data_IF_410261845200
#
_entry.id   IF_410261845200
#
_cell.length_a   1.000
_cell.length_b   1.000
_cell.length_c   1.000
_cell.angle_alpha   90.00
_cell.angle_beta   90.00
_cell.angle_gamma   90.00
#
_symmetry.space_group_name_H-M   'P 1'
#
loop_
_entity.id
_entity.type
_entity.pdbx_description
1 polymer ?
#
# COMPACT_ATOMS: atom_id res chain seq x y z
N UNK A 1 2.83 -29.86 10.37
CA UNK A 1 1.63 -28.32 10.97
C UNK A 1 1.57 -27.46 9.68
N UNK A 2 0.49 -27.47 8.45
CA UNK A 2 -0.10 -26.63 7.79
C UNK A 2 -0.51 -25.21 8.07
N UNK A 3 0.57 -24.14 8.51
CA UNK A 3 -0.06 -22.67 8.44
C UNK A 3 0.24 -21.86 6.89
N UNK A 4 -1.41 -21.72 6.58
CA UNK A 4 -1.64 -21.17 5.13
C UNK A 4 -3.10 -21.04 5.18
N UNK A 5 -3.90 -20.89 5.91
CA UNK A 5 -5.35 -20.53 5.79
C UNK A 5 -5.97 -19.58 6.00
N UNK A 6 -4.98 -19.36 7.60
CA UNK A 6 -5.77 -17.83 8.48
C UNK A 6 -5.11 -16.78 7.74
N UNK A 7 -4.03 -16.97 7.01
CA UNK A 7 -3.41 -15.91 6.77
C UNK A 7 -4.10 -14.80 5.48
N UNK A 8 -4.80 -15.68 4.64
CA UNK A 8 -6.13 -15.14 3.42
C UNK A 8 -6.88 -14.62 4.34
N UNK A 9 -7.42 -15.21 5.18
CA UNK A 9 -9.05 -14.25 5.84
C UNK A 9 -8.51 -13.01 6.36
N UNK A 10 -7.33 -13.13 7.57
CA UNK A 10 -6.56 -12.21 7.90
C UNK A 10 -6.72 -10.96 6.82
N UNK A 11 -5.85 -11.15 5.81
CA UNK A 11 -5.62 -10.46 4.86
C UNK A 11 -6.74 -9.44 3.90
N UNK A 12 -7.68 -10.32 3.43
CA UNK A 12 -9.14 -10.26 3.07
C UNK A 12 -9.43 -9.14 4.53
N UNK A 13 -9.65 -9.39 5.18
CA UNK A 13 -10.46 -8.62 6.40
C UNK A 13 -9.34 -7.34 6.56
N UNK A 14 -7.96 -7.59 6.37
CA UNK A 14 -7.21 -6.15 6.43
C UNK A 14 -7.81 -5.24 4.95
N UNK A 15 -7.65 -5.77 4.13
CA UNK A 15 -8.27 -5.20 2.91
C UNK A 15 -9.80 -4.60 2.51
N UNK A 16 -10.39 -5.22 3.41
CA UNK A 16 -12.19 -4.53 3.48
C UNK A 16 -11.71 -3.93 4.85
N UNK A 17 -11.25 -3.54 5.56
CA UNK A 17 -10.98 -2.33 6.44
C UNK A 17 -10.13 -1.19 5.43
N UNK A 18 -9.40 -1.58 4.79
CA UNK A 18 -9.30 -0.36 4.11
C UNK A 18 -9.52 0.21 2.87
N UNK A 19 -10.46 -0.54 2.25
CA UNK A 19 -11.91 -0.18 1.84
C UNK A 19 -12.75 0.87 2.36
N UNK A 20 -12.62 0.40 3.76
CA UNK A 20 -13.85 1.56 4.26
C UNK A 20 -13.23 2.59 5.29
N UNK A 21 -11.98 2.43 4.74
CA UNK A 21 -11.22 3.50 5.26
C UNK A 21 -11.20 4.38 3.97
N UNK A 22 -11.55 4.44 2.91
CA UNK A 22 -11.74 4.72 1.35
C UNK A 22 -10.51 4.94 0.84
N UNK A 23 -9.62 3.82 0.99
CA UNK A 23 -8.88 3.56 0.23
C UNK A 23 -9.60 2.72 -1.31
N UNK A 24 -8.76 2.98 -2.58
CA UNK A 24 -9.72 2.46 -3.27
C UNK A 24 -8.93 2.05 -3.70
N UNK A 25 -7.31 2.02 -4.37
CA UNK A 25 -6.50 1.29 -5.20
C UNK A 25 -5.23 0.64 -4.51
N UNK A 26 -5.17 -0.24 -5.33
CA UNK A 26 -4.03 -0.97 -4.63
C UNK A 26 -2.99 -1.44 -5.66
N UNK A 27 -1.23 -1.69 -5.36
CA UNK A 27 -0.23 -1.54 -6.34
C UNK A 27 0.58 -3.03 -5.82
N UNK A 28 0.67 -3.66 -7.10
CA UNK A 28 1.50 -4.82 -7.03
C UNK A 28 2.21 -5.19 -8.67
N UNK A 29 3.35 -5.32 -8.49
CA UNK A 29 4.08 -5.44 -9.60
C UNK A 29 3.91 -5.38 -10.89
N UNK A 30 3.67 -3.48 -10.56
CA UNK A 30 3.30 -2.68 -11.62
C UNK A 30 2.18 -2.53 -11.78
N UNK A 31 1.33 -3.36 -11.46
CA UNK A 31 -0.48 -3.34 -11.82
C UNK A 31 -0.75 -2.34 -11.13
N UNK A 32 -1.74 -1.65 -10.98
CA UNK A 32 -2.60 -1.08 -10.21
C UNK A 32 -4.06 -1.94 -10.29
N UNK A 33 -4.72 -2.09 -8.93
CA UNK A 33 -6.36 -3.07 -9.21
C UNK A 33 -6.42 -1.79 -8.04
N UNK A 34 -8.17 -1.83 -8.59
CA UNK A 34 -9.70 -1.17 -7.56
C UNK A 34 -10.09 -2.01 -6.69
N UNK A 35 -10.07 -1.18 -5.77
CA UNK A 35 -11.36 -1.85 -4.85
C UNK A 35 -12.46 -2.12 -5.41
N UNK A 36 -13.17 -1.08 -6.14
CA UNK A 36 -14.23 -1.20 -6.95
C UNK A 36 -15.03 -1.86 -6.96
N UNK A 37 -13.90 -3.11 -7.71
CA UNK A 37 -14.12 -4.53 -8.56
C UNK A 37 -13.76 -5.71 -7.92
N UNK A 38 -14.54 -6.33 -7.85
CA UNK A 38 -13.96 -7.40 -6.59
C UNK A 38 -13.36 -8.67 -7.64
N UNK A 39 -13.20 -8.18 -9.10
CA UNK A 39 -12.56 -9.23 -9.85
C UNK A 39 -11.21 -8.79 -10.08
N UNK A 40 -11.13 -7.70 -9.48
CA UNK A 40 -9.51 -7.44 -9.51
C UNK A 40 -8.99 -7.57 -8.48
N UNK A 41 -9.50 -8.03 -7.51
CA UNK A 41 -8.92 -8.69 -6.20
C UNK A 41 -8.38 -9.79 -6.11
N UNK A 42 -9.09 -10.49 -7.06
CA UNK A 42 -8.89 -12.16 -7.62
C UNK A 42 -7.59 -12.08 -8.47
N UNK A 43 -7.57 -11.39 -9.09
CA UNK A 43 -5.87 -11.13 -9.68
C UNK A 43 -4.78 -10.81 -9.02
N UNK A 44 -5.38 -10.55 -7.72
CA UNK A 44 -3.44 -9.99 -7.00
C UNK A 44 -3.31 -11.17 -6.41
N UNK A 45 -2.24 -11.49 -6.35
CA UNK A 45 -1.39 -12.21 -6.07
C UNK A 45 -0.63 -12.01 -4.42
N UNK A 46 -1.55 -13.02 -3.61
CA UNK A 46 -1.57 -12.81 -2.48
C UNK A 46 -0.51 -13.19 -1.06
N UNK A 47 0.83 -14.06 -2.45
CA UNK A 47 2.13 -14.61 -2.04
C UNK A 47 3.21 -13.44 -2.46
N UNK A 48 2.69 -12.66 -2.60
CA UNK A 48 3.73 -11.66 -2.97
C UNK A 48 3.14 -10.17 -2.36
N UNK A 49 4.06 -9.14 -1.85
CA UNK A 49 3.69 -7.85 -1.00
C UNK A 49 2.73 -6.92 -2.23
N UNK A 50 1.87 -6.54 -1.76
CA UNK A 50 0.51 -5.75 -2.07
C UNK A 50 0.71 -4.60 -0.88
N UNK A 51 0.85 -3.15 -1.73
CA UNK A 51 1.16 -1.69 -1.25
C UNK A 51 -0.58 -1.16 -1.44
N UNK A 52 -0.77 -0.63 -1.09
CA UNK A 52 -1.86 0.54 -1.24
C UNK A 52 -1.32 1.67 -1.86
N UNK A 53 -1.94 2.09 -2.79
CA UNK A 53 -1.48 3.40 -3.55
C UNK A 53 -2.24 5.02 -3.05
N UNK A 54 -1.87 5.36 -2.10
CA UNK A 54 -2.47 6.63 -1.07
C UNK A 54 -2.45 7.42 -1.92
N UNK A 55 -1.39 8.05 -2.78
CA UNK A 55 -1.23 9.32 -3.48
C UNK A 55 -0.67 8.84 -4.85
N UNK A 56 -0.99 9.81 -6.07
CA UNK A 56 -0.08 9.67 -6.83
C UNK A 56 0.93 11.12 -7.34
N UNK A 57 1.75 11.86 -6.83
CA UNK A 57 2.13 12.89 -6.75
C UNK A 57 3.37 13.17 -8.20
N UNK A 58 3.16 14.38 -8.39
CA UNK A 58 3.53 14.78 -9.62
C UNK A 58 4.74 15.58 -8.91
N UNK A 59 6.21 15.82 -9.95
CA UNK A 59 6.98 16.40 -9.02
C UNK A 59 6.84 18.09 -9.83
N UNK A 60 6.69 19.14 -8.82
CA UNK A 60 5.89 20.76 -8.96
C UNK A 60 5.96 21.18 -7.64
N UNK A 61 5.64 22.56 -7.59
CA UNK A 61 6.22 23.23 -6.24
C UNK A 61 4.94 23.28 -5.53
N UNK A 62 3.92 22.45 -5.32
CA UNK A 62 2.74 22.49 -4.12
C UNK A 62 2.69 21.24 -3.74
N UNK A 63 3.62 20.64 -4.07
CA UNK A 63 3.66 18.92 -3.80
C UNK A 63 4.24 18.57 -2.10
N UNK A 64 4.76 19.63 -1.65
CA UNK A 64 5.15 19.75 -0.24
C UNK A 64 4.15 18.86 0.82
N UNK A 65 2.82 20.22 0.52
CA UNK A 65 1.76 19.80 1.62
C UNK A 65 1.06 18.40 0.99
N UNK A 66 0.98 17.98 -0.28
CA UNK A 66 0.22 16.51 -0.75
C UNK A 66 1.16 15.32 0.29
N UNK A 67 2.52 15.10 -0.26
CA UNK A 67 3.52 14.70 0.35
C UNK A 67 3.64 14.75 2.28
N UNK A 68 3.79 15.58 2.81
CA UNK A 68 3.10 15.66 3.99
C UNK A 68 2.11 14.73 4.52
N UNK A 69 0.78 15.43 3.78
CA UNK A 69 -0.42 14.70 4.45
C UNK A 69 -0.43 13.49 4.02
N UNK A 70 -0.09 12.83 2.73
CA UNK A 70 0.25 11.22 2.32
C UNK A 70 1.05 10.26 3.81
N UNK A 71 2.07 11.36 3.73
CA UNK A 71 3.25 10.61 4.85
C UNK A 71 2.25 10.08 6.39
N UNK A 72 1.82 11.09 6.52
CA UNK A 72 1.05 11.42 8.21
C UNK A 72 -0.24 10.20 8.12
N UNK A 73 -0.30 10.16 6.55
CA UNK A 73 -2.06 8.94 6.48
C UNK A 73 -1.40 7.76 6.53
N UNK A 74 0.24 7.55 5.79
CA UNK A 74 0.86 5.99 5.96
C UNK A 74 1.19 5.67 7.16
N UNK A 75 2.14 6.50 7.78
CA UNK A 75 2.30 6.40 9.28
C UNK A 75 1.40 5.98 9.92
N UNK A 76 0.28 6.82 10.29
CA UNK A 76 -1.00 6.22 11.01
C UNK A 76 -1.34 5.15 10.70
N UNK A 77 -1.41 4.82 9.71
CA UNK A 77 -2.12 3.40 9.26
C UNK A 77 -1.40 2.46 9.25
N UNK A 78 -0.32 2.35 8.95
CA UNK A 78 0.93 1.21 8.73
C UNK A 78 2.13 1.49 9.70
N UNK A 79 2.38 2.58 9.93
CA UNK A 79 3.95 2.89 10.61
C UNK A 79 4.88 2.92 8.93
N UNK A 80 4.73 2.48 7.87
CA UNK A 80 6.02 2.93 6.92
C UNK A 80 5.05 3.45 5.83
N UNK A 81 5.82 4.34 4.71
CA UNK A 81 5.03 4.56 3.81
C UNK A 81 6.43 4.20 2.77
N UNK A 82 6.25 3.70 1.09
CA UNK A 82 7.07 3.34 -0.23
C UNK A 82 6.43 4.65 -0.73
N UNK A 83 7.80 5.48 -1.31
CA UNK A 83 7.66 6.06 -2.62
C UNK A 83 8.12 4.87 -3.63
N UNK A 84 7.41 5.04 -4.76
CA UNK A 84 8.00 4.45 -5.98
C UNK A 84 8.06 5.31 -6.97
N UNK A 85 9.41 5.93 -7.65
CA UNK A 85 9.63 6.51 -8.67
C UNK A 85 9.14 5.60 -9.98
N UNK A 86 8.71 6.48 -10.90
CA UNK A 86 8.62 5.85 -12.17
C UNK A 86 9.84 5.50 -13.01
N UNK A 87 10.99 5.59 -12.44
CA UNK A 87 12.28 5.36 -13.37
C UNK A 87 12.63 4.17 -12.20
N UNK A 88 11.49 3.38 -11.60
CA UNK A 88 11.69 2.04 -10.75
C UNK A 88 12.50 2.14 -9.40
N UNK A 89 12.89 3.00 -9.25
CA UNK A 89 13.65 3.02 -7.50
C UNK A 89 12.56 3.26 -6.72
N UNK A 90 12.59 2.00 -5.83
CA UNK A 90 11.89 2.67 -4.65
C UNK A 90 12.22 2.92 -3.22
N UNK A 91 11.75 3.66 -2.38
CA UNK A 91 12.67 4.10 -1.22
C UNK A 91 11.12 4.22 -0.08
N UNK A 92 11.84 3.51 0.60
CA UNK A 92 11.00 2.89 1.80
C UNK A 92 11.39 3.82 2.67
N UNK A 93 10.04 4.44 3.71
CA UNK A 93 10.99 5.39 5.22
C UNK A 93 9.47 4.62 6.08
N UNK A 94 10.08 3.97 7.18
CA UNK A 94 9.23 3.61 8.71
C UNK A 94 9.47 4.50 9.74
N UNK A 95 8.71 4.92 10.47
CA UNK A 95 8.67 5.74 11.55
C UNK A 95 9.53 5.04 12.57
N UNK A 96 9.35 3.49 13.32
CA UNK A 96 10.25 2.94 13.90
C UNK A 96 11.57 3.09 13.11
N UNK A 97 12.63 3.00 14.00
CA UNK A 97 13.90 2.87 13.47
C UNK A 97 14.23 1.27 13.23
N UNK A 98 13.82 0.52 12.13
CA UNK A 98 13.54 -0.92 11.97
C UNK A 98 15.37 -1.06 11.07
N UNK A 99 16.29 -1.34 11.86
CA UNK A 99 17.09 -1.63 11.26
C UNK A 99 17.01 -2.92 10.50
N UNK A 100 16.97 -2.71 9.24
CA UNK A 100 17.10 -4.51 8.39
C UNK A 100 18.09 -4.86 9.11
N UNK A 101 18.01 -5.84 9.40
CA UNK A 101 18.94 -7.65 9.45
C UNK A 101 18.68 -7.84 8.78
#
# INVERSE_FOLDING_TARGET
MPAGDGSLEVLKSHLFDLRKKGFTRLFQNSNVFEFSTPESLLDIDFAQPVYVLVDRVALGPDMRQRLVDTVEICYRESGEVVFRAAAGQQLRFSEKFVCKT
#
